data_IF_689974870171
#
_entry.id   IF_689974870171
#
_cell.length_a   1.000
_cell.length_b   1.000
_cell.length_c   1.000
_cell.angle_alpha   90.00
_cell.angle_beta   90.00
_cell.angle_gamma   90.00
#
_symmetry.space_group_name_H-M   'P 1'
#
loop_
_entity.id
_entity.type
_entity.pdbx_description
1 polymer ?
#
# COMPACT_ATOMS: atom_id res chain seq x y z
N UNK A 1 12.67 26.40 12.81
CA UNK A 1 13.66 25.31 12.18
C UNK A 1 13.11 24.07 12.01
N UNK A 2 13.32 23.63 10.92
CA UNK A 2 12.81 22.49 10.36
C UNK A 2 13.59 21.06 10.17
N UNK A 3 14.93 21.20 10.17
CA UNK A 3 16.25 20.69 10.28
C UNK A 3 16.24 19.71 11.62
N UNK A 4 16.53 18.23 11.46
CA UNK A 4 16.76 17.15 12.13
C UNK A 4 18.33 16.94 11.91
N UNK A 5 18.61 16.80 13.35
CA UNK A 5 20.30 16.57 12.67
C UNK A 5 20.98 14.85 13.29
N UNK A 6 20.74 14.34 12.49
CA UNK A 6 21.33 12.91 12.46
C UNK A 6 23.16 12.53 12.47
N UNK A 7 23.88 12.33 14.04
CA UNK A 7 24.74 11.91 14.40
C UNK A 7 24.79 10.32 14.13
N UNK A 8 25.74 10.03 12.65
CA UNK A 8 26.03 8.64 12.58
C UNK A 8 27.13 8.22 12.92
N UNK A 9 27.25 7.08 13.20
CA UNK A 9 28.62 6.44 13.76
C UNK A 9 28.69 4.91 12.65
N UNK A 10 30.30 4.14 12.69
CA UNK A 10 29.78 2.80 12.32
C UNK A 10 30.10 1.86 13.20
N UNK A 11 29.83 0.31 12.99
CA UNK A 11 30.01 -0.19 13.55
C UNK A 11 31.10 -0.86 13.61
N UNK A 12 32.51 -0.08 14.74
CA UNK A 12 33.78 -0.80 14.87
C UNK A 12 33.81 -1.67 15.58
N UNK A 13 34.56 -2.45 15.90
CA UNK A 13 34.82 -3.62 16.86
C UNK A 13 34.73 -3.11 18.33
N UNK A 14 35.01 -1.97 18.63
CA UNK A 14 35.37 -1.09 19.64
C UNK A 14 34.17 0.06 20.58
N UNK A 15 33.08 -0.64 19.56
CA UNK A 15 31.88 0.44 19.37
C UNK A 15 31.52 0.61 21.24
N UNK A 16 31.23 0.39 22.13
CA UNK A 16 31.11 0.53 23.36
C UNK A 16 32.00 1.79 23.51
N UNK A 17 33.34 1.52 23.21
CA UNK A 17 34.17 3.21 23.80
C UNK A 17 33.87 3.67 22.75
N UNK A 18 33.94 3.90 21.41
CA UNK A 18 33.91 4.62 20.29
C UNK A 18 32.46 5.56 20.45
N UNK A 19 31.58 4.95 20.57
CA UNK A 19 30.40 5.88 20.61
C UNK A 19 30.28 7.01 21.51
N UNK A 20 31.24 7.03 22.79
CA UNK A 20 31.72 8.03 23.62
C UNK A 20 32.72 8.78 22.96
N UNK A 21 33.80 8.01 22.56
CA UNK A 21 34.60 9.12 21.74
C UNK A 21 34.22 10.11 20.69
N UNK A 22 33.72 9.28 19.56
CA UNK A 22 33.10 10.10 18.56
C UNK A 22 31.58 10.91 18.85
N UNK A 23 31.22 11.05 19.68
CA UNK A 23 29.99 11.38 20.33
C UNK A 23 30.44 12.62 20.03
N UNK A 24 29.60 13.96 19.23
CA UNK A 24 29.74 15.21 19.22
C UNK A 24 29.62 16.01 20.64
N UNK A 25 28.54 15.22 21.65
CA UNK A 25 27.90 15.53 22.32
C UNK A 25 26.20 15.38 21.94
N UNK A 26 25.23 15.41 23.23
CA UNK A 26 24.06 15.12 22.98
C UNK A 26 23.02 16.26 22.31
N UNK A 27 23.82 17.56 22.59
CA UNK A 27 23.39 19.08 22.16
C UNK A 27 23.77 19.25 20.48
N UNK A 28 24.47 17.88 19.99
CA UNK A 28 24.31 18.18 18.53
C UNK A 28 23.64 17.57 17.38
N UNK A 29 22.80 16.64 18.13
CA UNK A 29 22.39 15.40 17.10
C UNK A 29 21.54 15.44 17.91
N UNK A 30 19.64 15.46 17.17
CA UNK A 30 18.64 14.36 17.41
C UNK A 30 18.23 12.98 17.51
N UNK A 31 19.03 12.58 16.56
CA UNK A 31 18.87 11.22 16.29
C UNK A 31 20.48 10.53 16.59
N UNK A 32 20.59 9.44 17.43
CA UNK A 32 21.70 8.61 17.11
C UNK A 32 21.38 7.18 16.55
N UNK A 33 22.57 7.80 15.13
CA UNK A 33 22.66 6.56 14.18
C UNK A 33 23.72 6.09 14.07
N UNK A 34 23.35 4.50 13.26
CA UNK A 34 24.32 3.44 13.46
C UNK A 34 24.66 2.77 11.82
N UNK A 35 25.86 3.08 11.68
CA UNK A 35 26.25 1.79 10.35
C UNK A 35 26.53 0.15 10.46
N UNK A 36 26.35 -0.94 9.76
CA UNK A 36 26.21 -1.64 9.58
C UNK A 36 27.04 -2.06 8.88
N UNK A 37 28.49 -2.19 9.13
CA UNK A 37 29.11 -3.34 8.10
C UNK A 37 30.11 -4.53 8.17
N UNK A 38 29.86 -4.71 9.56
CA UNK A 38 31.10 -5.55 10.07
C UNK A 38 30.37 -7.01 10.05
N UNK A 39 29.16 -6.99 9.51
CA UNK A 39 28.54 -8.39 8.94
C UNK A 39 27.58 -9.19 10.40
N UNK A 40 27.75 -8.87 11.88
CA UNK A 40 27.31 -9.23 12.56
C UNK A 40 25.90 -9.08 13.18
N UNK A 41 25.20 -8.05 11.80
CA UNK A 41 24.24 -7.43 12.20
C UNK A 41 23.53 -6.51 13.73
N UNK A 42 22.17 -7.26 13.57
CA UNK A 42 21.65 -6.24 15.35
C UNK A 42 21.84 -7.05 16.31
N UNK A 43 23.23 -6.87 16.94
CA UNK A 43 23.52 -7.47 18.17
C UNK A 43 22.84 -6.53 19.55
N UNK A 44 22.76 -7.18 20.28
CA UNK A 44 22.19 -6.32 21.74
C UNK A 44 23.51 -5.82 21.94
N UNK A 45 24.46 -6.09 22.25
CA UNK A 45 25.62 -4.62 22.40
C UNK A 45 25.38 -3.69 21.68
N UNK A 46 25.17 -3.52 20.29
CA UNK A 46 25.00 -2.54 19.35
C UNK A 46 23.89 -1.80 19.80
N UNK A 47 22.74 -2.42 20.02
CA UNK A 47 21.68 -1.98 20.64
C UNK A 47 21.69 -1.10 21.87
N UNK A 48 22.13 -1.39 22.60
CA UNK A 48 22.63 -0.89 24.09
C UNK A 48 23.44 0.22 24.39
N UNK A 49 24.59 -0.49 23.26
CA UNK A 49 25.56 1.02 23.47
C UNK A 49 24.79 2.42 22.53
N UNK A 50 24.01 2.25 21.60
CA UNK A 50 23.66 3.43 20.70
C UNK A 50 22.69 3.60 21.87
N UNK A 51 21.66 3.34 22.63
CA UNK A 51 20.52 3.80 23.46
C UNK A 51 21.30 4.72 24.54
N UNK A 52 22.68 3.95 25.06
CA UNK A 52 23.51 4.31 26.47
C UNK A 52 23.82 5.97 25.36
N UNK A 53 24.47 6.05 24.60
CA UNK A 53 24.91 7.46 23.79
C UNK A 53 23.44 8.49 23.42
N UNK A 54 22.53 7.59 23.03
CA UNK A 54 21.67 8.63 22.73
C UNK A 54 20.55 9.24 24.04
N UNK A 55 20.53 8.44 25.03
CA UNK A 55 19.23 8.91 26.09
C UNK A 55 18.25 8.61 25.83
N UNK A 56 17.43 9.75 26.31
CA UNK A 56 16.22 9.65 25.95
C UNK A 56 15.77 9.87 24.37
N UNK A 57 16.87 10.16 23.31
CA UNK A 57 16.86 10.68 21.82
C UNK A 57 16.59 9.42 20.84
N UNK A 58 15.78 9.16 20.02
CA UNK A 58 15.68 8.70 18.82
C UNK A 58 16.97 7.73 18.70
N UNK A 59 17.08 6.48 18.02
CA UNK A 59 18.62 5.98 17.70
C UNK A 59 17.45 5.10 16.36
N UNK A 60 18.37 5.06 15.25
CA UNK A 60 18.30 4.77 13.86
C UNK A 60 19.22 3.72 13.42
N UNK A 61 18.60 2.78 12.62
CA UNK A 61 19.92 2.12 11.37
C UNK A 61 19.93 2.69 10.60
N UNK A 62 21.77 3.19 10.12
CA UNK A 62 21.69 4.47 9.57
C UNK A 62 22.17 3.49 8.11
N UNK A 63 23.07 2.69 7.85
CA UNK A 63 23.13 1.80 6.41
C UNK A 63 23.65 0.50 7.23
N UNK A 64 22.33 -0.24 6.24
CA UNK A 64 22.40 -1.85 7.06
C UNK A 64 22.26 -2.43 4.95
N UNK A 65 23.27 -3.12 4.84
CA UNK A 65 23.40 -4.04 3.71
C UNK A 65 22.20 -5.90 4.19
N UNK A 66 22.20 -6.38 5.10
CA UNK A 66 21.33 -7.42 5.36
C UNK A 66 20.14 -6.47 6.14
N UNK A 67 18.82 -6.69 5.98
CA UNK A 67 17.86 -6.07 6.18
C UNK A 67 17.20 -6.93 7.34
N UNK A 68 17.04 -5.66 8.41
CA UNK A 68 16.72 -6.61 9.95
C UNK A 68 15.27 -7.34 10.05
N UNK A 69 14.82 -8.19 10.39
CA UNK A 69 13.84 -9.05 10.62
C UNK A 69 12.42 -8.13 11.19
N UNK A 70 11.48 -8.74 10.87
CA UNK A 70 10.45 -8.11 12.06
C UNK A 70 10.55 -8.45 13.66
N UNK A 71 11.00 -9.63 13.86
CA UNK A 71 11.55 -10.17 15.35
C UNK A 71 12.49 -9.41 15.93
N UNK A 72 13.36 -8.79 14.66
CA UNK A 72 14.95 -8.08 15.40
C UNK A 72 14.75 -6.88 16.15
N UNK A 73 13.58 -6.06 15.00
CA UNK A 73 12.86 -4.76 15.24
C UNK A 73 11.85 -4.66 16.66
N UNK A 74 11.30 -6.29 16.90
CA UNK A 74 10.78 -6.27 18.02
C UNK A 74 11.05 -6.05 19.40
N UNK A 75 12.47 -7.03 18.99
CA UNK A 75 12.98 -7.80 20.29
C UNK A 75 13.77 -6.35 20.76
N UNK A 76 14.13 -5.27 19.46
CA UNK A 76 15.29 -3.84 19.62
C UNK A 76 13.94 -2.67 19.37
N UNK A 77 12.91 -2.45 20.19
CA UNK A 77 12.28 -1.53 20.01
C UNK A 77 12.12 0.19 19.63
N UNK A 78 13.18 0.60 20.21
CA UNK A 78 13.72 1.83 19.87
C UNK A 78 14.21 1.93 18.31
N UNK A 79 14.79 1.65 17.87
CA UNK A 79 14.65 1.78 16.59
C UNK A 79 13.70 2.67 15.51
N UNK A 80 13.86 3.64 15.38
CA UNK A 80 13.02 4.31 15.17
C UNK A 80 12.95 4.41 13.42
N UNK A 81 13.91 4.36 12.63
CA UNK A 81 13.79 3.90 11.16
C UNK A 81 15.28 3.32 11.05
N UNK A 82 15.02 2.34 9.66
CA UNK A 82 15.74 1.41 9.30
C UNK A 82 16.27 1.99 7.62
N UNK A 83 17.72 2.16 7.35
CA UNK A 83 18.01 2.81 5.71
C UNK A 83 19.32 1.81 5.59
N UNK A 84 18.68 1.27 4.18
CA UNK A 84 18.85 0.02 3.67
C UNK A 84 20.07 1.11 2.46
N UNK A 85 21.51 -0.06 2.82
CA UNK A 85 22.59 0.32 1.87
C UNK A 85 21.74 0.57 0.19
N UNK A 86 21.49 0.96 -0.91
CA UNK A 86 20.73 0.46 -2.44
C UNK A 86 21.18 -1.10 -2.85
N UNK A 87 22.51 -1.21 -3.34
CA UNK A 87 22.64 -2.37 -4.25
C UNK A 87 22.94 -3.48 -3.43
N UNK A 88 23.26 -3.52 -1.66
CA UNK A 88 23.18 -4.23 -1.04
C UNK A 88 22.20 -4.87 -0.35
N UNK A 89 21.25 -3.66 -0.80
CA UNK A 89 19.53 -4.52 -0.28
C UNK A 89 19.39 -5.47 -1.49
N UNK A 90 19.50 -5.24 -2.25
CA UNK A 90 19.34 -6.45 -3.53
C UNK A 90 19.87 -7.58 -3.71
N UNK A 91 21.50 -7.11 -3.28
CA UNK A 91 22.58 -8.71 -3.55
C UNK A 91 22.25 -9.17 -2.26
N UNK A 92 21.66 -8.43 -0.96
CA UNK A 92 22.33 -9.38 0.47
C UNK A 92 20.95 -10.44 1.03
N UNK A 93 19.93 -9.53 0.59
CA UNK A 93 17.96 -9.61 0.44
C UNK A 93 17.46 -10.80 -0.57
N UNK A 94 16.72 -11.79 0.31
CA UNK A 94 16.33 -12.51 -0.83
C UNK A 94 14.59 -11.39 -1.02
N UNK A 95 13.96 -11.11 -1.94
CA UNK A 95 12.84 -11.01 -2.30
C UNK A 95 11.86 -11.26 -1.58
N UNK A 96 11.75 -12.91 -1.08
CA UNK A 96 10.76 -12.66 0.25
C UNK A 96 10.83 -11.85 1.65
N UNK A 97 12.29 -12.18 1.90
CA UNK A 97 12.74 -11.42 3.10
C UNK A 97 12.27 -10.01 2.92
N UNK A 98 12.80 -9.12 2.12
CA UNK A 98 12.09 -7.52 1.72
C UNK A 98 10.29 -8.14 2.13
N UNK A 99 10.05 -8.52 1.11
CA UNK A 99 8.48 -8.53 1.45
C UNK A 99 7.99 -8.99 2.81
N UNK A 100 8.46 -10.04 3.88
CA UNK A 100 8.26 -9.96 4.86
C UNK A 100 8.53 -8.93 5.98
N UNK A 101 9.61 -8.12 5.50
CA UNK A 101 9.79 -7.24 6.51
C UNK A 101 8.72 -6.00 6.02
N UNK A 102 8.64 -5.58 5.22
CA UNK A 102 7.72 -4.61 4.54
C UNK A 102 6.20 -4.64 4.87
N UNK A 103 6.04 -6.09 5.00
CA UNK A 103 4.71 -6.45 5.14
C UNK A 103 4.19 -6.40 6.63
N UNK A 104 5.25 -6.55 7.17
CA UNK A 104 5.39 -6.64 9.44
C UNK A 104 4.74 -5.65 9.94
N UNK A 105 3.39 -6.01 10.70
CA UNK A 105 3.06 -5.08 11.48
C UNK A 105 3.00 -3.89 12.33
N UNK A 106 4.46 -4.32 12.85
CA UNK A 106 5.78 -3.12 13.93
C UNK A 106 6.36 -2.51 12.39
N UNK A 107 6.30 -2.39 11.32
CA UNK A 107 7.03 -1.88 10.34
C UNK A 107 6.19 -1.00 9.48
N UNK A 108 6.50 0.37 9.58
CA UNK A 108 5.65 1.72 8.85
C UNK A 108 6.42 1.66 7.26
N UNK A 109 5.68 1.87 6.19
CA UNK A 109 6.38 2.09 4.97
C UNK A 109 5.85 3.91 5.02
N UNK A 110 6.69 4.34 3.80
CA UNK A 110 6.59 5.42 3.70
C UNK A 110 5.22 5.69 3.32
N UNK A 111 3.89 4.53 2.46
CA UNK A 111 2.42 4.69 2.09
C UNK A 111 1.47 5.14 3.55
N UNK A 112 2.25 3.93 4.72
CA UNK A 112 1.69 3.89 6.22
C UNK A 112 1.74 5.31 7.26
N UNK A 113 2.76 6.13 7.06
CA UNK A 113 3.19 7.60 8.15
C UNK A 113 2.35 8.04 7.86
N UNK A 114 1.65 8.47 9.34
CA UNK A 114 0.71 9.45 9.62
C UNK A 114 1.32 10.92 9.26
N UNK A 115 0.47 11.90 8.60
CA UNK A 115 1.03 13.13 8.39
C UNK A 115 2.44 13.20 7.31
N UNK A 116 2.81 12.65 7.12
CA UNK A 116 3.30 12.06 5.94
C UNK A 116 2.49 11.78 4.65
N UNK A 117 2.17 13.06 3.95
CA UNK A 117 0.70 12.56 3.25
C UNK A 117 0.99 11.47 2.03
N UNK A 118 0.03 10.09 2.02
CA UNK A 118 0.47 9.06 1.04
C UNK A 118 1.39 9.36 -0.01
N UNK A 119 2.29 8.23 -0.55
CA UNK A 119 3.11 8.67 -1.11
C UNK A 119 2.35 9.54 -2.81
N UNK A 120 2.82 11.06 -2.84
CA UNK A 120 1.73 11.60 -4.07
C UNK A 120 1.27 10.55 -4.88
N UNK A 121 0.17 10.47 -5.39
CA UNK A 121 -0.53 9.57 -5.95
C UNK A 121 -0.13 9.81 -7.34
N UNK A 122 0.49 10.84 -7.67
CA UNK A 122 1.12 11.22 -9.12
C UNK A 122 2.44 10.23 -8.92
N UNK A 123 3.05 9.81 -7.98
CA UNK A 123 4.77 9.12 -8.01
C UNK A 123 4.63 7.46 -7.93
N UNK A 124 3.59 7.01 -7.29
CA UNK A 124 3.65 5.52 -6.89
C UNK A 124 3.00 5.02 -8.62
N UNK A 125 3.64 3.98 -9.64
CA UNK A 125 3.30 3.36 -10.34
C UNK A 125 2.29 2.32 -9.84
N UNK A 126 1.19 2.89 -9.94
CA UNK A 126 -0.34 1.68 -9.91
C UNK A 126 -0.41 0.50 -10.38
N UNK A 127 0.14 0.70 -12.03
CA UNK A 127 0.48 -0.71 -13.10
C UNK A 127 1.57 -1.48 -12.55
N UNK A 128 2.19 -1.05 -11.85
CA UNK A 128 3.63 -1.99 -11.29
C UNK A 128 2.97 -3.70 -11.04
N UNK A 129 3.54 -4.71 -11.86
CA UNK A 129 3.34 -5.64 -11.07
C UNK A 129 2.12 -6.22 -10.77
N UNK A 130 1.12 -5.48 -11.88
CA UNK A 130 -0.25 -5.82 -11.65
C UNK A 130 -0.81 -6.84 -12.73
N UNK A 131 -1.84 -7.46 -12.72
CA UNK A 131 -2.45 -8.69 -13.43
C UNK A 131 -2.36 -7.27 -14.84
N UNK A 132 -2.26 -7.96 -15.98
CA UNK A 132 -2.10 -7.75 -17.75
C UNK A 132 -3.47 -8.35 -18.25
N UNK A 133 -4.59 -8.51 -18.82
CA UNK A 133 -5.15 -9.34 -20.85
C UNK A 133 -4.29 -8.45 -21.58
N UNK A 134 -4.58 -9.26 -22.83
CA UNK A 134 -3.72 -8.46 -23.66
C UNK A 134 -4.91 -9.50 -24.87
N UNK A 135 -5.12 -8.40 -26.69
CA UNK A 135 -5.59 -9.10 -27.09
C UNK A 135 -4.75 -10.37 -28.16
N UNK A 136 -3.82 -10.45 -27.78
CA UNK A 136 -2.92 -11.52 -28.40
C UNK A 136 -1.27 -10.64 -27.92
N UNK A 137 -0.48 -12.31 -27.97
CA UNK A 137 1.39 -11.99 -27.72
C UNK A 137 2.07 -12.61 -28.65
N UNK A 138 2.95 -11.92 -29.48
CA UNK A 138 3.67 -12.35 -30.01
C UNK A 138 4.86 -13.05 -29.12
N UNK A 139 5.10 -14.48 -29.12
CA UNK A 139 5.98 -14.87 -28.23
C UNK A 139 7.79 -14.51 -28.36
N UNK A 140 9.01 -14.16 -27.50
CA UNK A 140 8.24 -14.62 -26.23
C UNK A 140 8.14 -13.36 -25.09
N UNK A 141 7.82 -12.27 -26.27
CA UNK A 141 7.20 -10.93 -25.32
C UNK A 141 6.22 -10.86 -24.45
N UNK A 142 6.05 -11.77 -23.46
CA UNK A 142 5.02 -11.70 -22.41
C UNK A 142 3.93 -10.20 -22.13
N UNK A 143 2.73 -10.57 -22.27
CA UNK A 143 2.26 -9.32 -21.52
C UNK A 143 2.62 -8.46 -19.80
N UNK A 144 3.04 -9.13 -19.32
CA UNK A 144 3.51 -9.28 -17.66
C UNK A 144 4.75 -8.23 -18.31
N UNK A 145 5.37 -8.00 -19.13
CA UNK A 145 6.59 -7.38 -19.69
C UNK A 145 6.46 -6.07 -19.51
N UNK A 146 5.42 -5.77 -19.98
CA UNK A 146 4.63 -3.45 -19.87
C UNK A 146 4.48 -3.37 -18.57
N UNK A 147 4.72 -3.78 -17.77
CA UNK A 147 4.78 -3.49 -16.25
C UNK A 147 5.52 -4.05 -15.36
N UNK A 148 6.26 -4.35 -15.30
CA UNK A 148 7.79 -5.23 -14.46
C UNK A 148 8.65 -4.50 -14.21
N UNK A 149 8.84 -3.02 -14.43
CA UNK A 149 9.78 -2.29 -13.93
C UNK A 149 10.89 -1.84 -15.05
N UNK A 150 11.07 -2.79 -15.59
CA UNK A 150 12.53 -2.97 -16.72
C UNK A 150 12.45 -2.18 -17.79
N UNK A 151 12.69 -1.28 -17.96
CA UNK A 151 12.74 -0.49 -19.86
C UNK A 151 13.45 -1.44 -20.81
N UNK A 152 14.10 -2.84 -20.18
CA UNK A 152 14.52 -3.65 -21.39
C UNK A 152 13.90 -4.92 -22.29
N UNK A 153 12.57 -5.07 -21.04
CA UNK A 153 11.90 -6.13 -21.50
C UNK A 153 10.70 -5.91 -22.38
N UNK A 154 10.20 -6.24 -22.93
CA UNK A 154 8.63 -5.33 -23.52
C UNK A 154 7.47 -7.01 -23.71
N UNK A 155 6.73 -6.11 -24.06
CA UNK A 155 5.32 -6.98 -24.36
C UNK A 155 5.39 -6.77 -26.23
N UNK A 156 4.64 -7.87 -26.67
CA UNK A 156 4.66 -7.29 -27.90
C UNK A 156 3.18 -8.04 -28.38
N UNK A 157 2.37 -7.50 -29.12
CA UNK A 157 1.21 -7.82 -30.23
C UNK A 157 1.30 -8.66 -31.36
N UNK A 158 0.43 -9.88 -31.87
CA UNK A 158 0.91 -10.15 -33.24
C UNK A 158 0.51 -8.60 -34.29
N UNK A 159 0.65 -9.38 -35.28
CA UNK A 159 0.79 -8.11 -36.18
C UNK A 159 -0.50 -7.84 -37.15
N UNK A 160 -1.62 -7.38 -36.45
CA UNK A 160 -2.67 -7.13 -36.99
C UNK A 160 -3.80 -5.97 -35.79
N UNK A 161 -4.34 -4.54 -36.40
CA UNK A 161 -4.88 -3.74 -35.76
C UNK A 161 -6.46 -4.38 -35.79
N UNK A 162 -7.22 -4.18 -34.68
CA UNK A 162 -6.51 -3.53 -33.85
C UNK A 162 -6.08 -4.47 -32.39
N UNK A 163 -5.13 -4.09 -31.40
CA UNK A 163 -4.70 -5.16 -30.32
C UNK A 163 -5.16 -3.91 -29.44
N UNK A 164 -5.06 -4.70 -27.62
CA UNK A 164 -5.62 -4.36 -27.02
C UNK A 164 -4.08 -5.01 -26.00
N UNK A 165 -4.05 -3.89 -25.06
CA UNK A 165 -3.59 -4.41 -23.52
C UNK A 165 -4.25 -3.81 -22.47
N UNK A 166 -4.64 -4.24 -21.42
CA UNK A 166 -5.64 -4.05 -19.84
C UNK A 166 -5.01 -4.43 -18.88
N UNK A 167 -4.98 -4.02 -18.06
CA UNK A 167 -3.92 -3.56 -16.72
C UNK A 167 -5.23 -3.35 -15.59
N UNK A 168 -5.56 -4.61 -14.60
CA UNK A 168 -6.19 -4.51 -13.51
C UNK A 168 -5.58 -3.69 -12.60
N UNK A 169 -5.38 -2.43 -11.84
CA UNK A 169 -5.35 -1.91 -10.90
C UNK A 169 -5.12 -2.28 -9.52
N UNK A 170 -6.25 -3.16 -10.05
CA UNK A 170 -6.75 -3.40 -8.11
C UNK A 170 -7.75 -2.88 -7.55
N UNK A 171 -7.88 -1.61 -7.37
CA UNK A 171 -9.02 -0.86 -7.24
C UNK A 171 -9.49 0.34 -7.73
N UNK A 172 -10.34 1.01 -7.44
CA UNK A 172 -10.76 2.45 -8.37
C UNK A 172 -9.47 3.16 -8.12
N UNK A 173 -9.25 4.10 -9.11
CA UNK A 173 -8.23 5.34 -8.65
C UNK A 173 -8.98 6.35 -9.51
N UNK A 174 -9.08 7.46 -9.09
CA UNK A 174 -8.96 9.04 -9.90
C UNK A 174 -7.70 9.37 -10.45
N UNK A 175 -7.67 8.35 -11.65
CA UNK A 175 -6.73 8.29 -12.77
C UNK A 175 -6.34 9.79 -13.29
N UNK A 176 -5.02 10.11 -12.93
CA UNK A 176 -4.61 11.71 -13.49
C UNK A 176 -3.48 11.46 -14.39
N UNK A 177 -2.71 10.86 -14.20
CA UNK A 177 -1.45 9.87 -15.77
C UNK A 177 -1.21 8.85 -15.97
N UNK A 178 -1.12 8.63 -17.31
CA UNK A 178 -0.80 7.52 -18.07
C UNK A 178 0.93 7.78 -18.25
N UNK A 179 1.63 7.13 -18.48
CA UNK A 179 2.72 7.06 -19.31
C UNK A 179 2.92 5.79 -19.95
N UNK A 180 3.27 5.89 -21.26
CA UNK A 180 3.79 5.03 -21.98
C UNK A 180 5.43 5.30 -22.31
N UNK A 181 5.78 3.99 -22.92
CA UNK A 181 7.30 3.52 -23.22
C UNK A 181 6.99 2.21 -23.95
N UNK A 182 6.74 3.17 -25.52
CA UNK A 182 6.82 2.11 -26.10
C UNK A 182 8.15 1.46 -26.89
N UNK A 183 7.97 0.47 -27.31
CA UNK A 183 9.42 0.14 -28.89
C UNK A 183 9.03 0.68 -29.56
N UNK A 184 10.37 0.79 -31.12
CA UNK A 184 10.07 0.82 -32.19
C UNK A 184 8.69 0.79 -32.65
N UNK A 185 8.47 -0.53 -32.41
CA UNK A 185 7.26 -0.61 -33.03
C UNK A 185 5.76 -0.56 -31.91
N UNK A 186 5.55 1.23 -32.43
CA UNK A 186 4.76 1.75 -31.37
C UNK A 186 3.32 1.45 -32.11
N UNK A 187 2.80 2.27 -31.44
CA UNK A 187 0.94 2.88 -31.69
C UNK A 187 1.09 3.79 -32.45
N UNK A 188 1.06 4.36 -33.56
CA UNK A 188 0.81 5.05 -34.31
C UNK A 188 -0.96 5.99 -34.07
N UNK A 189 -1.85 5.32 -34.25
CA UNK A 189 -2.98 5.44 -33.40
C UNK A 189 -3.40 4.62 -32.49
N UNK A 190 -3.87 5.35 -31.35
CA UNK A 190 -3.98 4.68 -30.06
C UNK A 190 -5.22 5.13 -29.31
N UNK A 191 -5.88 4.61 -28.37
CA UNK A 191 -7.05 4.86 -27.67
C UNK A 191 -6.23 4.41 -25.90
N UNK A 192 -5.82 5.89 -24.89
CA UNK A 192 -6.27 5.21 -23.81
C UNK A 192 -7.35 5.16 -23.06
N UNK A 193 -7.99 4.29 -22.23
CA UNK A 193 -9.19 4.05 -22.16
C UNK A 193 -9.41 3.80 -20.51
N UNK A 194 -10.32 4.16 -19.40
CA UNK A 194 -10.85 3.57 -18.40
C UNK A 194 -11.81 3.03 -18.22
N UNK A 195 -11.91 2.21 -17.42
CA UNK A 195 -12.89 1.66 -16.87
C UNK A 195 -13.21 1.17 -15.09
N UNK A 196 -13.90 1.16 -14.75
CA UNK A 196 -14.39 0.51 -13.21
C UNK A 196 -14.84 -0.69 -13.13
N UNK A 197 -15.31 -1.47 -14.44
CA UNK A 197 -16.31 -2.82 -14.30
C UNK A 197 -15.88 -3.56 -15.50
N UNK A 198 -14.66 -2.87 -16.06
CA UNK A 198 -13.69 -3.88 -16.89
C UNK A 198 -14.94 -4.00 -18.26
N UNK A 199 -16.38 -3.65 -18.74
CA UNK A 199 -17.14 -3.76 -19.52
C UNK A 199 -17.42 -2.83 -20.81
N UNK A 200 -17.96 -1.43 -19.27
CA UNK A 200 -18.08 0.06 -19.90
C UNK A 200 -16.91 0.80 -20.06
N UNK A 201 -16.25 1.36 -21.39
CA UNK A 201 -14.89 1.34 -21.54
C UNK A 201 -15.33 3.66 -21.97
N UNK A 202 -14.36 3.91 -21.15
CA UNK A 202 -14.37 5.69 -21.61
C UNK A 202 -12.83 6.18 -21.80
N UNK A 203 -12.98 6.58 -23.27
CA UNK A 203 -11.81 6.87 -23.85
C UNK A 203 -11.22 8.43 -22.98
N UNK A 204 -10.74 8.24 -22.47
CA UNK A 204 -9.20 9.26 -21.63
C UNK A 204 -8.39 9.92 -22.47
N UNK A 205 -8.04 9.23 -23.06
CA UNK A 205 -7.08 10.08 -24.77
C UNK A 205 -7.10 9.33 -25.89
N UNK A 206 -7.36 10.16 -26.94
CA UNK A 206 -7.22 9.48 -28.24
C UNK A 206 -6.36 10.19 -28.77
N UNK A 207 -5.20 8.96 -29.25
CA UNK A 207 -3.89 9.64 -29.66
C UNK A 207 -4.32 9.59 -31.36
N UNK A 208 -3.73 10.18 -32.47
CA UNK A 208 -2.95 10.05 -33.92
C UNK A 208 -2.30 10.39 -34.43
N UNK A 209 -1.83 9.53 -35.46
CA UNK A 209 0.08 10.21 -36.04
C UNK A 209 1.25 10.06 -35.22
N UNK A 210 0.76 9.16 -33.59
CA UNK A 210 2.13 9.16 -33.00
C UNK A 210 3.50 8.82 -33.82
N UNK A 211 4.40 9.55 -33.19
CA UNK A 211 5.96 9.19 -33.66
C UNK A 211 7.03 9.29 -32.65
N UNK A 212 6.23 9.31 -31.34
CA UNK A 212 7.05 8.98 -30.35
C UNK A 212 6.79 7.67 -29.00
N UNK A 213 8.26 7.38 -28.95
CA UNK A 213 8.22 6.12 -28.05
C UNK A 213 8.00 6.68 -26.84
N UNK A 214 8.07 8.12 -25.99
CA UNK A 214 8.03 7.81 -24.79
C UNK A 214 6.34 8.66 -24.98
N UNK A 215 5.59 8.56 -24.34
CA UNK A 215 4.08 9.37 -24.49
C UNK A 215 3.59 9.52 -22.58
N UNK A 216 3.60 10.47 -22.95
CA UNK A 216 2.68 10.83 -21.31
C UNK A 216 1.40 11.72 -21.03
N UNK A 217 0.40 10.91 -20.63
CA UNK A 217 -0.38 12.02 -20.77
C UNK A 217 -1.39 12.11 -19.33
N UNK A 218 -1.08 13.52 -19.54
CA UNK A 218 -1.83 13.88 -17.46
C UNK A 218 -2.98 14.43 -17.77
N UNK A 219 -3.67 14.59 -16.91
CA UNK A 219 -5.06 15.61 -16.35
C UNK A 219 -6.20 14.68 -17.05
N UNK A 220 -6.14 13.37 -17.37
CA UNK A 220 -7.05 12.40 -17.62
C UNK A 220 -8.66 12.38 -16.87
N UNK A 221 -8.19 12.90 -14.95
CA UNK A 221 -9.68 13.21 -14.40
C UNK A 221 -10.83 12.10 -13.98
N UNK A 222 -10.12 10.74 -14.66
CA UNK A 222 -11.13 9.10 -14.76
C UNK A 222 -11.18 8.94 -13.90
N UNK A 223 -12.13 8.40 -12.89
CA UNK A 223 -12.30 7.48 -12.09
C UNK A 223 -11.62 5.87 -12.84
N UNK A 224 -11.01 5.10 -12.49
CA UNK A 224 -11.14 4.01 -13.30
C UNK A 224 -10.28 2.41 -12.38
N UNK A 225 -10.59 1.32 -12.51
CA UNK A 225 -10.17 0.10 -12.05
C UNK A 225 -9.16 -0.22 -12.90
N UNK A 226 -9.72 -0.66 -14.00
CA UNK A 226 -9.07 -1.06 -15.17
C UNK A 226 -8.80 -0.25 -16.68
N UNK A 227 -7.37 0.21 -16.74
CA UNK A 227 -6.53 1.11 -17.78
C UNK A 227 -6.35 -0.20 -18.88
N UNK A 228 -7.15 0.66 -20.06
CA UNK A 228 -7.04 -0.65 -21.68
C UNK A 228 -5.92 0.63 -22.31
N UNK A 229 -4.66 0.28 -23.10
CA UNK A 229 -4.42 1.26 -24.30
C UNK A 229 -4.78 -0.04 -25.55
N UNK A 230 -5.49 0.74 -26.72
CA UNK A 230 -6.12 -0.02 -27.34
C UNK A 230 -5.64 0.86 -29.10
N UNK A 231 -4.49 -0.27 -29.32
CA UNK A 231 -3.63 0.41 -30.76
C UNK A 231 -4.48 0.27 -31.73
N UNK A 232 -5.29 1.41 -32.52
CA UNK A 232 -6.02 1.01 -33.50
C UNK A 232 -5.23 1.32 -34.89
N UNK A 233 -3.83 1.35 -35.35
CA UNK A 233 -3.40 1.71 -36.11
C UNK A 233 -1.31 1.43 -35.55
N UNK A 234 -0.87 0.40 -36.10
CA UNK A 234 0.72 0.16 -36.05
C UNK A 234 1.19 1.55 -37.05
N UNK A 235 2.43 1.30 -36.38
CA UNK A 235 3.79 3.13 -36.95
C UNK A 235 4.76 2.13 -37.65
N UNK A 236 4.46 0.76 -37.44
CA UNK A 236 5.55 -0.07 -38.10
C UNK A 236 4.90 -1.55 -38.97
N UNK A 237 5.36 -2.17 -39.94
CA UNK A 237 5.14 -3.08 -40.05
C UNK A 237 5.03 -3.93 -38.87
N UNK A 238 5.62 -4.71 -38.05
CA UNK A 238 5.18 -4.86 -36.83
C UNK A 238 4.47 -5.06 -36.05
N UNK A 239 4.10 -5.48 -35.13
CA UNK A 239 3.04 -5.64 -33.69
C UNK A 239 3.11 -4.74 -32.31
N UNK A 240 2.10 -3.93 -32.10
CA UNK A 240 1.83 -2.80 -31.50
C UNK A 240 3.29 -3.77 -29.96
N UNK A 241 4.47 -2.93 -29.57
CA UNK A 241 5.30 -3.43 -28.60
C UNK A 241 5.44 -1.91 -27.28
N UNK A 242 5.39 -2.61 -26.21
CA UNK A 242 5.04 -1.85 -24.77
C UNK A 242 6.67 -1.83 -24.10
N UNK A 243 7.25 -1.40 -23.46
CA UNK A 243 8.15 -1.56 -22.58
C UNK A 243 7.24 -1.46 -21.20
N UNK A 244 7.35 -0.84 -20.89
CA UNK A 244 6.03 -0.08 -19.50
C UNK A 244 5.36 0.52 -19.82
N UNK A 245 4.17 0.55 -19.03
CA UNK A 245 2.84 1.20 -18.86
C UNK A 245 2.88 1.45 -17.62
N UNK A 246 2.83 2.91 -17.32
CA UNK A 246 2.90 3.36 -15.91
C UNK A 246 1.26 4.11 -15.64
N UNK A 247 0.64 3.98 -14.32
CA UNK A 247 -0.44 4.82 -14.13
C UNK A 247 -0.34 5.15 -12.79
N UNK A 248 -0.72 6.38 -12.93
CA UNK A 248 -1.14 7.94 -11.95
C UNK A 248 -1.94 8.39 -11.26
N UNK A 249 -2.43 7.93 -9.89
CA UNK A 249 -3.73 8.57 -9.59
C UNK A 249 -3.85 8.41 -8.15
N UNK A 250 -4.96 8.95 -7.61
CA UNK A 250 -5.45 8.47 -5.98
C UNK A 250 -6.16 7.39 -5.76
N UNK A 251 -6.14 6.74 -5.10
CA UNK A 251 -7.21 6.35 -4.63
C UNK A 251 -8.41 7.06 -4.48
N UNK A 252 -9.61 6.44 -5.50
CA UNK A 252 -10.81 6.57 -4.98
C UNK A 252 -11.35 5.82 -3.83
N UNK A 253 -11.21 6.54 -2.82
CA UNK A 253 -11.71 5.64 -1.55
C UNK A 253 -13.04 6.51 -1.71
N UNK A 254 -13.68 5.74 -2.11
CA UNK A 254 -15.67 6.05 -2.27
C UNK A 254 -15.94 6.67 -1.05
N UNK A 255 -15.57 7.92 -1.27
CA UNK A 255 -17.01 8.71 -0.58
C UNK A 255 -17.73 8.34 -1.29
N UNK A 256 -18.67 7.52 -0.42
CA UNK A 256 -19.98 6.69 -1.27
C UNK A 256 -21.00 7.80 -1.37
N UNK A 257 -20.70 7.03 -2.94
CA UNK A 257 -22.33 7.73 -3.51
C UNK A 257 -23.46 7.18 -2.86
N UNK A 258 -24.26 7.70 -2.78
CA UNK A 258 -25.38 7.62 -1.68
C UNK A 258 -26.23 6.04 -2.59
N UNK A 259 -25.54 4.98 -2.89
CA UNK A 259 -26.05 3.50 -2.04
C UNK A 259 -27.19 3.99 -0.71
N UNK A 260 -27.93 3.12 -0.75
CA UNK A 260 -29.06 3.11 0.83
C UNK A 260 -27.72 2.76 1.94
N UNK A 261 -27.88 3.59 3.06
CA UNK A 261 -26.08 3.47 3.42
C UNK A 261 -26.52 2.49 3.93
N UNK A 262 -25.52 1.42 3.58
CA UNK A 262 -24.72 0.40 4.40
C UNK A 262 -23.85 0.16 5.67
N UNK A 263 -24.19 1.19 6.36
CA UNK A 263 -22.95 1.56 7.35
C UNK A 263 -23.70 1.35 8.93
N UNK A 264 -23.19 -0.26 9.16
CA UNK A 264 -22.98 -0.19 10.18
C UNK A 264 -22.25 0.61 11.27
N UNK A 265 -22.65 1.61 12.27
CA UNK A 265 -21.98 2.33 12.92
C UNK A 265 -21.55 1.85 14.37
N UNK A 266 -20.60 2.07 15.17
CA UNK A 266 -20.46 1.76 16.64
C UNK A 266 -20.18 2.90 17.61
N UNK A 267 -20.93 3.96 18.55
CA UNK A 267 -20.38 4.51 19.56
C UNK A 267 -21.30 4.31 20.81
N UNK A 268 -20.24 4.69 21.88
CA UNK A 268 -18.93 5.23 21.65
C UNK A 268 -17.56 3.75 21.41
N UNK A 269 -16.74 4.15 20.55
CA UNK A 269 -15.38 3.09 20.67
C UNK A 269 -14.07 3.57 20.83
N UNK A 270 -13.80 3.66 21.93
CA UNK A 270 -13.71 2.35 23.47
C UNK A 270 -15.03 2.92 23.79
N UNK A 271 -15.30 1.76 23.88
CA UNK A 271 -17.15 1.68 25.37
C UNK A 271 -16.48 1.39 26.67
N UNK A 272 -17.53 1.97 27.67
CA UNK A 272 -17.53 1.58 28.93
C UNK A 272 -18.74 0.84 29.18
N UNK A 273 -20.20 1.40 29.35
CA UNK A 273 -21.25 0.61 29.84
C UNK A 273 -22.19 0.00 28.21
N UNK A 274 -22.50 0.89 27.31
CA UNK A 274 -23.68 0.47 26.45
C UNK A 274 -22.84 1.09 25.26
N UNK A 275 -22.61 0.01 24.08
CA UNK A 275 -22.64 0.29 22.71
C UNK A 275 -23.66 0.54 21.78
N UNK A 276 -23.77 1.49 21.62
CA UNK A 276 -24.84 2.30 20.47
C UNK A 276 -24.54 1.87 19.04
N UNK A 277 -25.35 1.08 18.24
CA UNK A 277 -25.38 0.40 16.87
C UNK A 277 -25.83 0.90 15.95
N UNK A 278 -25.72 2.19 15.18
CA UNK A 278 -26.72 2.31 14.04
C UNK A 278 -26.45 1.22 12.69
N UNK A 279 -27.61 0.81 12.64
CA UNK A 279 -27.86 0.13 10.88
C UNK A 279 -28.39 1.03 10.18
N UNK A 280 -27.72 0.95 8.78
CA UNK A 280 -28.49 1.30 7.68
C UNK A 280 -29.81 1.04 7.00
N UNK A 281 -30.74 1.19 6.16
CA UNK A 281 -32.07 0.74 5.89
C UNK A 281 -32.20 -0.82 5.76
N UNK A 282 -30.92 -1.08 4.90
CA UNK A 282 -30.39 -2.20 4.83
C UNK A 282 -30.64 -3.59 5.43
N UNK A 283 -30.32 -3.15 6.90
CA UNK A 283 -30.20 -4.06 8.06
C UNK A 283 -31.92 -4.12 8.36
N UNK A 284 -32.89 -5.69 7.96
CA UNK A 284 -33.88 -5.33 8.50
C UNK A 284 -34.26 -5.91 9.94
N UNK A 285 -35.82 -5.73 10.50
CA UNK A 285 -35.66 -6.00 11.75
C UNK A 285 -35.23 -7.31 12.02
N UNK A 286 -35.08 -8.40 11.87
CA UNK A 286 -34.64 -9.72 11.75
C UNK A 286 -32.78 -9.74 11.58
N UNK A 287 -32.60 -8.66 11.20
CA UNK A 287 -30.42 -8.95 11.80
C UNK A 287 -30.17 -8.60 13.02
N UNK A 288 -29.20 -9.71 12.88
CA UNK A 288 -28.84 -10.46 13.71
C UNK A 288 -27.25 -9.68 14.53
N UNK A 289 -27.38 -9.13 15.93
CA UNK A 289 -26.07 -8.71 16.16
C UNK A 289 -25.44 -9.79 17.23
N UNK A 290 -24.33 -10.06 16.73
CA UNK A 290 -23.56 -11.21 17.86
C UNK A 290 -22.29 -10.49 18.00
N UNK A 291 -21.77 -10.61 19.22
CA UNK A 291 -20.64 -10.17 19.45
C UNK A 291 -19.98 -11.28 20.15
N UNK A 292 -18.45 -10.90 19.86
CA UNK A 292 -17.70 -12.27 20.28
C UNK A 292 -16.01 -11.31 20.42
N UNK A 293 -15.51 -12.53 21.29
CA UNK A 293 -13.90 -12.11 22.08
C UNK A 293 -13.20 -12.56 20.95
N UNK A 294 -11.43 -11.90 21.47
CA UNK A 294 -10.39 -12.03 20.89
C UNK A 294 -10.21 -13.72 20.06
N UNK A 295 -10.86 -14.75 20.73
CA UNK A 295 -10.60 -16.21 20.06
C UNK A 295 -12.11 -16.26 19.54
N UNK A 296 -12.75 -15.33 19.16
CA UNK A 296 -14.28 -15.94 18.43
C UNK A 296 -15.57 -16.66 18.99
N UNK A 297 -15.32 -16.56 20.46
CA UNK A 297 -16.71 -16.97 20.75
C UNK A 297 -17.82 -16.32 20.90
N UNK A 298 -18.53 -16.65 21.00
CA UNK A 298 -19.91 -15.68 20.89
C UNK A 298 -20.18 -15.38 22.81
N UNK A 299 -19.96 -14.25 23.07
CA UNK A 299 -19.95 -13.46 24.58
C UNK A 299 -21.68 -12.68 24.42
N UNK A 300 -22.25 -12.27 23.51
CA UNK A 300 -23.49 -11.76 23.55
C UNK A 300 -24.59 -11.70 21.91
N UNK A 301 -25.84 -12.00 22.45
CA UNK A 301 -26.15 -11.73 20.54
C UNK A 301 -27.58 -11.39 20.68
N UNK A 302 -28.08 -10.53 20.55
CA UNK A 302 -29.35 -9.93 20.18
C UNK A 302 -29.79 -9.38 18.92
N UNK A 303 -30.90 -9.60 18.89
CA UNK A 303 -32.07 -9.05 17.19
C UNK A 303 -32.27 -7.90 17.49
N UNK A 304 -32.17 -7.07 16.36
CA UNK A 304 -32.31 -5.64 15.99
C UNK A 304 -33.31 -5.52 16.35
N UNK A 305 -34.50 -5.91 15.89
CA UNK A 305 -35.92 -5.75 16.25
C UNK A 305 -36.71 -4.67 16.10
N UNK A 306 -37.68 -4.09 16.09
CA UNK A 306 -38.81 -3.05 15.53
C UNK A 306 -38.29 -2.01 16.18
N UNK A 307 -37.48 -1.33 16.06
CA UNK A 307 -37.68 0.38 16.82
C UNK A 307 -37.58 1.26 15.51
N UNK A 308 -38.09 2.54 16.40
CA UNK A 308 -38.07 3.97 15.78
C UNK A 308 -36.81 4.45 15.82
N UNK A 309 -35.94 4.93 14.64
CA UNK A 309 -34.52 5.25 14.43
C UNK A 309 -33.63 4.11 14.43
N UNK A 310 -32.84 4.22 13.24
CA UNK A 310 -31.52 3.26 12.92
C UNK A 310 -30.84 2.69 13.86
N UNK A 311 -31.01 3.31 15.32
CA UNK A 311 -29.91 2.79 16.38
C UNK A 311 -30.16 2.17 17.30
N UNK A 312 -29.47 1.15 17.51
CA UNK A 312 -29.71 0.06 18.68
C UNK A 312 -28.82 0.62 19.73
N UNK A 313 -29.02 -0.08 20.85
CA UNK A 313 -27.50 -0.66 21.95
C UNK A 313 -27.44 -1.53 22.59
N UNK A 314 -26.40 -1.84 22.69
CA UNK A 314 -25.57 -3.53 23.59
C UNK A 314 -25.60 -3.14 24.75
N UNK A 315 -25.63 -3.60 25.41
CA UNK A 315 -24.93 -3.66 27.04
C UNK A 315 -24.05 -4.33 27.11
N UNK A 316 -23.14 -3.15 26.94
CA UNK A 316 -21.44 -3.84 27.00
C UNK A 316 -20.85 -3.87 28.46
N UNK A 317 -21.95 -3.44 29.62
CA UNK A 317 -21.66 -3.46 31.10
C UNK A 317 -20.76 -4.47 31.61
N UNK A 318 -21.04 -5.90 31.07
CA UNK A 318 -20.67 -7.76 31.97
C UNK A 318 -19.64 -7.92 30.99
N UNK A 319 -19.07 -7.12 30.12
CA UNK A 319 -17.68 -7.44 29.35
C UNK A 319 -16.66 -7.25 29.76
N UNK A 320 -15.83 -8.16 29.97
CA UNK A 320 -14.53 -7.92 30.61
C UNK A 320 -13.69 -6.78 29.99
N UNK A 321 -12.76 -5.69 30.24
CA UNK A 321 -11.68 -5.17 29.47
C UNK A 321 -11.04 -5.35 27.96
N UNK A 322 -11.16 -5.30 27.01
CA UNK A 322 -10.41 -6.19 25.79
C UNK A 322 -11.08 -5.68 24.58
N UNK A 323 -10.59 -6.49 23.87
CA UNK A 323 -11.08 -6.23 22.11
C UNK A 323 -12.48 -7.37 21.78
N UNK A 324 -13.17 -6.91 21.25
CA UNK A 324 -14.24 -7.26 20.76
C UNK A 324 -14.54 -6.96 19.56
N UNK A 325 -15.22 -8.52 18.38
CA UNK A 325 -15.85 -8.05 17.31
C UNK A 325 -17.64 -8.02 17.76
N UNK A 326 -18.67 -7.34 16.83
CA UNK A 326 -19.72 -7.38 16.57
C UNK A 326 -19.82 -7.84 15.28
N UNK A 327 -20.64 -9.09 14.66
CA UNK A 327 -20.95 -9.12 13.97
C UNK A 327 -22.18 -9.18 13.63
N UNK A 328 -22.88 -8.39 12.56
CA UNK A 328 -23.92 -7.80 12.12
C UNK A 328 -24.63 -8.92 10.79
N UNK A 329 -25.43 -9.86 10.93
CA UNK A 329 -25.85 -10.78 10.19
C UNK A 329 -27.42 -10.29 9.54
N UNK A 330 -27.62 -10.63 8.56
CA UNK A 330 -28.89 -11.21 8.01
C UNK A 330 -28.43 -12.23 6.55
N UNK A 331 -29.76 -12.89 6.32
CA UNK A 331 -30.03 -13.62 4.80
C UNK A 331 -29.24 -12.87 3.84
N UNK A 332 -27.61 -14.21 3.71
CA UNK A 332 -27.05 -13.20 2.87
C UNK A 332 -26.32 -12.64 2.69
N UNK A 333 -26.15 -11.79 3.45
CA UNK A 333 -25.09 -10.84 4.40
C UNK A 333 -24.11 -10.43 5.81
N UNK A 334 -23.30 -10.54 5.61
CA UNK A 334 -22.52 -10.43 7.22
C UNK A 334 -21.70 -9.37 7.28
N UNK A 335 -21.43 -8.45 8.24
CA UNK A 335 -20.41 -7.77 8.51
C UNK A 335 -19.71 -7.57 9.80
N UNK A 336 -18.05 -7.45 9.86
CA UNK A 336 -18.04 -7.24 11.67
C UNK A 336 -16.85 -6.27 11.54
N UNK A 337 -17.28 -5.68 12.88
CA UNK A 337 -16.55 -4.19 13.01
C UNK A 337 -16.19 -4.49 14.65
N UNK A 338 -14.67 -4.17 14.63
CA UNK A 338 -14.24 -4.25 15.75
C UNK A 338 -14.41 -2.84 17.10
N UNK A 339 -14.90 -3.37 18.56
CA UNK A 339 -15.12 -2.07 18.97
C UNK A 339 -13.72 -3.02 20.46
N UNK A 340 -13.65 -1.64 21.21
CA UNK A 340 -12.55 -1.52 22.47
C UNK A 340 -13.73 -1.47 23.73
N UNK A 341 -13.98 -2.67 24.46
CA UNK A 341 -14.40 -2.32 26.18
C UNK A 341 -13.28 -1.86 26.89
N UNK A 342 -13.40 -0.83 27.63
CA UNK A 342 -12.38 -0.54 28.73
C UNK A 342 -12.95 -0.68 29.89
#
# INVERSE_FOLDING_TARGET
>A
DNILWVWNIQDFPTLPVDVNNYSPGSSYFDVASLDFYNGDGLTTAKYNAMQAVAGSKPIAIGEIGVMPTAAQLAAQPKWTYFMGWSDLVFSQNTQAQLISLYSAANVLTLGQMPGWGKPNPNTLNLAYQKPVTVTSTEAPNAAAFAVDGDPTTRWGSLYADPQELVVDLGANYALNRVVILWEVALGKDYLVQGSTDNVNWTTLKNVTNNTEQFNEHANLGSTARYLKIRGTARGTAYGFSIRELLAYGSVVTATASAQPDERVQLYPNPVTTSLAVTLGPEWPQDTRLTVLNEVGQVVGTQLAGPATGSTRTLPTAALAPGIYLLRVQRPGANQSIKFVKQ
#
